data_IF_840899334099
#
_entry.id   IF_840899334099
#
_cell.length_a   1.000
_cell.length_b   1.000
_cell.length_c   1.000
_cell.angle_alpha   90.00
_cell.angle_beta   90.00
_cell.angle_gamma   90.00
#
_symmetry.space_group_name_H-M   'P 1'
#
loop_
_entity.id
_entity.type
_entity.pdbx_description
1 polymer ?
#
# COMPACT_ATOMS: atom_id res chain seq x y z
N UNK A 1 15.23 -23.73 6.69
CA UNK A 1 15.03 -22.34 5.94
C UNK A 1 13.44 -22.09 6.04
N UNK A 2 13.19 -20.51 7.01
CA UNK A 2 12.07 -20.19 6.33
C UNK A 2 11.32 -19.98 4.98
N UNK A 3 10.47 -20.73 4.53
CA UNK A 3 10.13 -20.06 3.17
C UNK A 3 9.44 -19.07 3.46
N UNK A 4 9.49 -18.10 2.31
CA UNK A 4 9.05 -16.72 2.68
C UNK A 4 7.70 -16.62 1.44
N UNK A 5 6.84 -16.02 1.86
CA UNK A 5 6.14 -15.32 0.50
C UNK A 5 5.93 -14.65 -0.37
N UNK A 6 6.77 -15.23 -1.61
CA UNK A 6 7.03 -14.12 -2.43
C UNK A 6 6.49 -13.05 -3.22
N UNK A 7 5.01 -13.40 -3.51
CA UNK A 7 3.80 -12.80 -3.93
C UNK A 7 3.59 -12.16 -3.12
N UNK A 8 3.68 -11.65 -1.85
CA UNK A 8 2.98 -11.04 -0.98
C UNK A 8 4.02 -9.65 -0.89
N UNK A 9 5.63 -10.15 -0.89
CA UNK A 9 6.68 -9.53 -0.90
C UNK A 9 6.38 -8.57 -2.62
N UNK A 10 6.05 -9.32 -3.69
CA UNK A 10 6.12 -8.36 -5.00
C UNK A 10 5.06 -7.95 -5.14
N UNK A 11 3.76 -8.37 -4.63
CA UNK A 11 2.60 -7.18 -4.53
C UNK A 11 2.33 -5.75 -3.78
N UNK A 12 3.27 -6.00 -3.00
CA UNK A 12 3.45 -4.89 -1.78
C UNK A 12 4.83 -4.31 -2.68
N UNK A 13 5.74 -4.30 -3.34
CA UNK A 13 6.40 -3.67 -4.50
C UNK A 13 5.96 -3.41 -5.19
N UNK A 14 4.84 -4.25 -6.43
CA UNK A 14 4.08 -3.51 -7.32
C UNK A 14 3.71 -2.43 -6.87
N UNK A 15 2.89 -2.36 -5.80
CA UNK A 15 1.94 -0.71 -5.15
C UNK A 15 2.81 0.09 -5.06
N UNK A 16 3.94 -0.15 -4.48
CA UNK A 16 5.28 1.10 -4.13
C UNK A 16 5.88 1.49 -5.48
N UNK A 17 6.23 0.90 -6.19
CA UNK A 17 6.60 1.15 -7.77
C UNK A 17 5.75 1.81 -8.83
N UNK A 18 4.51 1.74 -8.53
CA UNK A 18 3.29 2.29 -9.08
C UNK A 18 2.66 3.45 -8.75
N UNK A 19 3.25 3.49 -7.08
CA UNK A 19 2.73 4.86 -6.54
C UNK A 19 4.23 5.66 -7.18
N UNK A 20 5.31 5.58 -6.98
CA UNK A 20 6.24 6.34 -7.32
C UNK A 20 6.16 6.83 -8.65
N UNK A 21 6.03 6.01 -9.16
CA UNK A 21 5.46 6.09 -10.78
C UNK A 21 4.44 7.04 -11.24
N UNK A 22 3.46 6.88 -10.29
CA UNK A 22 2.23 8.40 -10.46
C UNK A 22 3.04 9.49 -9.67
N UNK A 23 3.43 9.45 -9.02
CA UNK A 23 4.12 10.89 -8.72
C UNK A 23 5.02 11.26 -9.35
N UNK A 24 5.69 10.40 -9.78
CA UNK A 24 7.22 10.91 -10.79
C UNK A 24 6.75 10.98 -12.64
N UNK A 25 5.47 10.81 -13.22
CA UNK A 25 5.02 11.03 -14.50
C UNK A 25 5.29 12.53 -14.68
N UNK A 26 5.00 12.84 -15.84
CA UNK A 26 5.46 13.94 -16.31
C UNK A 26 3.53 14.46 -16.46
N UNK A 27 3.21 15.98 -15.77
CA UNK A 27 1.63 16.12 -15.88
C UNK A 27 1.37 16.76 -17.61
N UNK A 28 0.13 16.83 -17.69
CA UNK A 28 -0.42 17.47 -19.08
C UNK A 28 -0.22 16.62 -20.43
N UNK A 29 0.69 15.86 -20.64
CA UNK A 29 1.32 15.37 -21.80
C UNK A 29 0.65 13.62 -21.85
N UNK A 30 -0.23 12.70 -21.02
CA UNK A 30 -0.76 12.15 -20.87
C UNK A 30 -2.26 11.77 -20.74
N UNK A 31 -2.86 10.55 -21.40
CA UNK A 31 -4.35 10.15 -20.79
C UNK A 31 -4.32 9.96 -19.85
N UNK A 32 -6.00 10.61 -19.52
CA UNK A 32 -6.65 10.84 -18.41
C UNK A 32 -6.03 9.00 -17.21
N UNK A 33 -6.36 8.36 -17.60
CA UNK A 33 -6.23 6.91 -17.48
C UNK A 33 -4.67 6.89 -16.52
N UNK A 34 -3.63 7.95 -16.75
CA UNK A 34 -2.52 7.43 -16.26
C UNK A 34 -2.65 8.65 -15.10
N UNK A 35 -3.79 9.44 -14.57
CA UNK A 35 -4.15 10.37 -13.17
C UNK A 35 -5.20 9.34 -12.48
N UNK A 36 -5.46 10.10 -11.12
CA UNK A 36 -6.94 9.58 -10.73
C UNK A 36 -7.73 10.07 -10.94
N UNK A 37 -9.10 9.55 -11.21
CA UNK A 37 -10.02 9.76 -12.00
C UNK A 37 -10.97 10.62 -11.20
N UNK A 38 -10.60 11.45 -10.12
CA UNK A 38 -11.11 12.52 -9.54
C UNK A 38 -10.31 13.58 -9.58
N UNK A 39 -8.89 13.86 -10.25
CA UNK A 39 -8.09 14.46 -10.65
C UNK A 39 -7.78 14.45 -12.23
N UNK A 40 -8.22 14.60 -13.17
CA UNK A 40 -8.08 14.22 -14.44
C UNK A 40 -7.24 15.46 -14.55
N UNK A 41 -6.13 15.35 -16.04
CA UNK A 41 -5.94 16.26 -16.77
C UNK A 41 -6.95 16.73 -17.60
N UNK A 42 -6.65 18.68 -17.60
CA UNK A 42 -5.53 19.28 -17.40
C UNK A 42 -5.06 19.69 -16.62
N UNK A 43 -5.99 20.45 -15.70
CA UNK A 43 -6.12 21.22 -14.64
C UNK A 43 -5.83 20.57 -13.60
N UNK A 44 -5.47 19.68 -13.24
CA UNK A 44 -5.95 18.85 -12.24
C UNK A 44 -6.56 19.32 -10.72
N UNK A 45 -7.60 19.90 -11.10
CA UNK A 45 -8.67 20.09 -10.08
C UNK A 45 -9.42 18.74 -9.85
N UNK A 46 -9.37 19.05 -8.40
CA UNK A 46 -10.02 18.23 -8.17
C UNK A 46 -11.56 18.24 -8.17
N UNK A 47 -12.39 17.02 -8.19
CA UNK A 47 -13.67 16.99 -9.20
C UNK A 47 -14.44 15.78 -8.34
N UNK A 48 -15.49 15.76 -7.22
CA UNK A 48 -15.72 14.84 -6.47
C UNK A 48 -17.18 14.41 -7.04
N UNK A 49 -17.76 14.93 -8.16
CA UNK A 49 -18.29 14.59 -8.74
C UNK A 49 -18.68 13.67 -9.73
N UNK A 50 -16.89 13.07 -10.47
CA UNK A 50 -16.65 12.38 -11.13
C UNK A 50 -16.37 10.78 -10.54
N UNK A 51 -16.72 9.77 -11.51
CA UNK A 51 -17.09 8.22 -10.96
C UNK A 51 -16.08 7.65 -11.39
N UNK A 52 -15.40 6.47 -10.97
CA UNK A 52 -14.68 5.42 -12.04
C UNK A 52 -13.42 5.80 -10.81
N UNK A 53 -12.42 4.57 -11.66
CA UNK A 53 -11.29 4.43 -11.44
C UNK A 53 -10.20 4.14 -12.11
N UNK A 54 -8.90 4.67 -12.26
CA UNK A 54 -7.58 4.69 -12.70
C UNK A 54 -7.05 3.12 -12.00
N UNK A 55 -5.57 2.73 -13.02
CA UNK A 55 -4.84 1.84 -12.35
C UNK A 55 -3.98 2.61 -11.03
N UNK A 56 -4.08 4.15 -11.26
CA UNK A 56 -3.51 5.06 -9.82
C UNK A 56 -4.60 5.19 -8.55
N UNK A 57 -5.87 4.62 -8.82
CA UNK A 57 -6.33 3.88 -7.71
C UNK A 57 -6.12 2.92 -7.05
N UNK A 58 -5.60 1.76 -7.97
CA UNK A 58 -5.77 0.69 -7.21
C UNK A 58 -4.53 0.56 -6.00
N UNK A 59 -3.50 1.36 -6.58
CA UNK A 59 -1.86 1.27 -5.71
C UNK A 59 -2.21 1.67 -3.97
N UNK A 60 -2.74 2.42 -3.85
CA UNK A 60 -2.60 2.84 -2.60
C UNK A 60 -3.58 1.51 -1.62
N UNK A 61 -4.96 1.06 -2.10
CA UNK A 61 -5.51 -0.11 -1.32
C UNK A 61 -4.64 -1.26 -1.87
N UNK A 62 -3.93 -1.51 -2.79
CA UNK A 62 -3.31 -3.01 -2.88
C UNK A 62 -1.91 -3.13 -2.08
N UNK A 63 -1.72 -1.87 -1.24
CA UNK A 63 -0.42 -1.59 -0.47
C UNK A 63 -1.06 -1.33 0.82
N UNK A 64 -1.90 -1.02 1.21
CA UNK A 64 -2.76 -1.68 2.01
C UNK A 64 -3.22 -3.22 2.52
N UNK A 65 -3.59 -4.03 1.46
CA UNK A 65 -4.15 -5.11 1.32
C UNK A 65 -2.90 -6.07 1.65
N UNK A 66 -2.01 -5.54 0.81
CA UNK A 66 -0.36 -6.38 1.68
C UNK A 66 -0.08 -6.23 2.85
N UNK A 67 -0.65 -5.23 3.23
CA UNK A 67 0.33 -4.85 4.53
C UNK A 67 -0.98 -6.14 6.14
N UNK A 68 -2.28 -5.76 5.20
CA UNK A 68 -3.06 -6.70 6.15
C UNK A 68 -2.49 -8.27 5.97
N UNK A 69 -2.32 -8.53 4.43
CA UNK A 69 -1.84 -10.10 4.34
C UNK A 69 -0.29 -10.68 5.02
N UNK A 70 0.26 -9.35 5.47
CA UNK A 70 1.23 -9.98 6.05
C UNK A 70 1.39 -9.99 7.81
N UNK A 71 0.25 -9.82 8.49
CA UNK A 71 -0.27 -10.08 9.69
C UNK A 71 -0.03 -11.21 10.08
N UNK A 72 -0.47 -12.28 9.76
CA UNK A 72 -0.13 -13.86 10.19
C UNK A 72 1.39 -14.15 10.06
N UNK A 73 1.91 -13.76 9.26
CA UNK A 73 3.24 -13.67 9.08
C UNK A 73 3.87 -13.36 10.20
N UNK A 74 3.44 -12.01 10.98
CA UNK A 74 4.31 -10.55 11.72
C UNK A 74 3.57 -10.77 13.21
N UNK A 75 2.61 -11.17 13.37
CA UNK A 75 1.30 -11.95 14.29
C UNK A 75 1.32 -12.73 14.90
N UNK A 76 0.66 -13.47 14.35
CA UNK A 76 0.05 -14.83 14.87
C UNK A 76 1.42 -16.08 14.64
N UNK A 77 2.42 -15.88 14.02
CA UNK A 77 3.90 -16.21 14.11
C UNK A 77 4.55 -15.85 15.47
N UNK A 78 4.36 -14.81 16.19
CA UNK A 78 5.45 -14.37 17.16
C UNK A 78 4.18 -15.01 18.38
N UNK A 79 2.89 -14.98 18.08
CA UNK A 79 1.87 -15.78 18.97
C UNK A 79 1.88 -17.05 19.41
N UNK A 80 2.60 -17.80 17.87
CA UNK A 80 2.74 -18.97 18.14
C UNK A 80 3.72 -19.49 19.11
N UNK A 81 4.82 -18.47 19.21
CA UNK A 81 6.05 -18.54 19.44
C UNK A 81 5.93 -18.10 21.25
N UNK A 82 4.71 -18.00 21.80
CA UNK A 82 4.76 -17.66 23.80
C UNK A 82 4.72 -16.14 23.76
N UNK A 83 4.75 -15.27 22.51
CA UNK A 83 4.24 -13.87 22.84
C UNK A 83 3.03 -13.44 23.27
N UNK A 84 2.82 -12.96 24.49
CA UNK A 84 0.88 -12.16 25.25
C UNK A 84 0.45 -11.37 24.10
N UNK A 85 -0.90 -11.08 24.39
CA UNK A 85 -1.68 -10.31 23.06
C UNK A 85 -1.19 -8.96 23.59
N UNK A 86 -0.96 -8.93 24.98
CA UNK A 86 -0.59 -7.27 25.57
C UNK A 86 0.63 -7.01 24.94
N UNK A 87 2.11 -7.53 24.87
CA UNK A 87 2.80 -7.09 24.11
C UNK A 87 2.91 -7.50 22.77
N UNK A 88 2.23 -7.72 21.97
CA UNK A 88 1.57 -7.90 20.68
C UNK A 88 0.81 -6.33 20.22
N UNK A 89 -0.03 -5.94 21.41
CA UNK A 89 -0.73 -4.74 21.28
C UNK A 89 0.28 -3.14 21.18
N UNK A 90 0.73 -3.70 22.53
CA UNK A 90 2.16 -2.73 22.36
C UNK A 90 3.50 -2.40 21.35
N UNK A 91 3.43 -3.42 21.02
CA UNK A 91 4.33 -3.07 19.77
C UNK A 91 3.37 -2.37 18.22
N UNK A 92 2.41 -3.14 18.27
CA UNK A 92 1.35 -2.58 17.45
C UNK A 92 1.49 -1.32 17.32
N UNK A 93 0.95 -0.50 18.87
CA UNK A 93 1.35 0.61 19.04
C UNK A 93 2.68 1.15 18.94
N UNK A 94 3.48 1.13 19.40
CA UNK A 94 5.31 1.44 18.84
C UNK A 94 5.05 1.95 17.63
N UNK A 95 4.80 0.92 17.37
CA UNK A 95 5.10 0.83 15.42
C UNK A 95 3.94 1.96 14.75
N UNK A 96 2.88 2.16 15.05
CA UNK A 96 1.94 3.52 15.28
C UNK A 96 2.40 4.56 15.02
N UNK A 97 3.35 5.11 16.31
CA UNK A 97 3.37 6.21 16.78
C UNK A 97 5.11 6.41 16.21
N UNK A 98 5.92 5.45 15.59
CA UNK A 98 7.01 5.59 14.90
C UNK A 98 6.78 5.89 13.35
N UNK A 99 5.72 4.99 12.50
CA UNK A 99 4.90 5.96 11.47
C UNK A 99 4.40 6.64 11.13
N UNK A 100 3.68 7.55 12.66
CA UNK A 100 3.15 8.78 12.52
C UNK A 100 4.14 9.45 12.81
N UNK A 101 5.39 9.57 13.69
CA UNK A 101 6.12 10.31 13.43
C UNK A 101 7.16 10.68 11.78
N UNK A 102 7.07 9.40 11.75
CA UNK A 102 7.55 9.37 9.95
C UNK A 102 6.64 9.80 8.77
N UNK A 103 5.43 10.48 8.92
CA UNK A 103 4.44 10.76 8.56
C UNK A 103 4.63 12.53 8.68
N UNK A 104 4.94 12.81 9.87
CA UNK A 104 5.22 14.30 10.25
C UNK A 104 6.55 14.78 9.66
N UNK A 105 7.44 13.89 9.99
CA UNK A 105 8.99 14.31 9.52
C UNK A 105 9.51 14.26 8.01
N UNK A 106 9.06 13.52 7.01
CA UNK A 106 9.25 13.35 5.60
C UNK A 106 8.26 14.48 5.10
N UNK A 107 7.14 14.64 5.60
CA UNK A 107 6.72 16.08 5.10
C UNK A 107 7.11 16.70 5.00
N UNK A 108 7.70 17.48 6.36
CA UNK A 108 8.60 18.81 6.23
C UNK A 108 9.87 18.90 5.53
N UNK A 109 10.24 17.72 5.11
CA UNK A 109 11.58 17.81 4.67
C UNK A 109 11.58 17.77 3.16
N UNK A 110 10.50 17.52 2.31
CA UNK A 110 9.86 17.19 0.79
C UNK A 110 10.81 18.74 0.51
N UNK A 111 11.82 19.06 -0.87
CA UNK A 111 12.11 19.82 -1.01
C UNK A 111 11.40 20.86 -1.61
N UNK A 112 9.94 20.93 -1.96
CA UNK A 112 9.03 21.82 -1.91
C UNK A 112 8.57 22.34 -1.19
N UNK A 113 8.64 21.78 0.20
CA UNK A 113 8.19 22.36 1.30
C UNK A 113 8.99 23.23 2.03
N UNK A 114 10.27 23.12 2.00
CA UNK A 114 11.35 23.30 2.44
C UNK A 114 11.56 24.48 2.08
N UNK A 115 11.44 25.05 0.62
CA UNK A 115 11.79 26.31 0.22
C UNK A 115 10.65 26.34 -1.57
N UNK A 116 10.37 27.20 -2.15
CA UNK A 116 9.99 27.70 -3.40
C UNK A 116 10.04 29.37 -3.79
N UNK A 117 10.97 29.17 -4.73
CA UNK A 117 11.47 27.90 -5.97
C UNK A 117 12.76 27.06 -4.86
N UNK A 118 13.16 25.66 -5.18
CA UNK A 118 14.00 24.91 -4.68
C UNK A 118 15.09 25.14 -4.59
N UNK A 119 16.04 25.50 -3.69
CA UNK A 119 17.25 25.98 -3.52
C UNK A 119 18.02 24.71 -3.05
N UNK A 120 19.54 24.60 -3.16
CA UNK A 120 20.92 24.18 -2.76
C UNK A 120 20.59 23.97 -1.05
N UNK A 121 19.82 24.70 -0.35
CA UNK A 121 19.71 24.37 1.14
C UNK A 121 18.50 23.49 1.38
N UNK A 122 17.69 23.72 0.53
CA UNK A 122 16.38 22.93 0.67
C UNK A 122 17.29 20.92 0.16
N UNK A 123 17.42 20.69 -0.75
CA UNK A 123 18.06 19.74 -1.42
C UNK A 123 18.79 19.00 -0.30
N UNK A 124 19.45 19.88 0.10
CA UNK A 124 20.83 19.16 1.28
C UNK A 124 19.97 18.42 2.21
N UNK A 125 18.99 19.92 2.89
CA UNK A 125 18.21 18.92 4.20
C UNK A 125 17.55 17.98 3.69
N UNK A 126 16.68 17.85 2.38
CA UNK A 126 16.56 16.62 2.36
C UNK A 126 16.73 15.14 2.55
N UNK A 127 18.42 15.24 1.73
CA UNK A 127 19.67 14.49 1.84
C UNK A 127 19.61 13.91 3.73
N UNK A 128 19.98 15.35 4.07
CA UNK A 128 20.34 14.93 5.61
C UNK A 128 18.70 14.30 6.04
N UNK A 129 17.83 14.96 5.84
CA UNK A 129 16.83 13.87 6.53
C UNK A 129 16.69 12.23 6.07
N UNK A 130 16.51 12.09 4.81
CA UNK A 130 17.20 10.75 4.50
C UNK A 130 18.02 10.38 5.09
N UNK A 131 18.92 10.44 5.33
CA UNK A 131 20.45 10.20 6.25
C UNK A 131 19.35 9.67 7.62
N UNK A 132 19.15 10.95 8.43
CA UNK A 132 18.41 10.76 9.63
C UNK A 132 17.61 9.60 9.82
N UNK A 133 17.03 9.22 8.98
CA UNK A 133 16.26 8.29 9.04
C UNK A 133 16.50 6.69 9.12
N UNK A 134 18.15 6.50 8.28
CA UNK A 134 18.76 5.18 9.12
C UNK A 134 18.92 5.17 10.18
N UNK A 135 19.69 5.98 11.30
CA UNK A 135 19.58 5.41 12.61
C UNK A 135 18.60 4.95 13.44
N UNK A 136 16.97 5.71 13.01
CA UNK A 136 16.02 5.56 13.61
C UNK A 136 15.49 4.42 13.41
N UNK A 137 15.52 3.82 11.61
CA UNK A 137 14.88 2.30 11.40
C UNK A 137 15.30 1.62 11.05
N UNK A 138 16.93 1.68 10.93
CA UNK A 138 17.83 0.21 11.16
C UNK A 138 17.64 -0.26 11.77
N UNK A 139 17.67 -2.01 11.82
CA UNK A 139 18.64 -2.88 12.57
C UNK A 139 19.92 -2.60 12.42
N UNK A 140 20.63 -1.80 12.87
CA UNK A 140 21.96 -1.55 13.31
C UNK A 140 23.15 -2.95 13.07
N UNK A 141 23.47 -3.63 12.14
CA UNK A 141 24.23 -4.86 12.26
C UNK A 141 25.34 -4.97 12.94
N UNK A 142 26.04 -4.11 13.35
CA UNK A 142 27.16 -4.20 14.38
C UNK A 142 26.74 -4.81 15.58
N UNK A 143 27.52 -5.73 16.15
CA UNK A 143 27.63 -6.11 17.91
C UNK A 143 27.85 -4.88 18.48
N UNK A 144 26.73 -3.96 19.25
CA UNK A 144 26.42 -3.10 20.40
C UNK A 144 26.21 -3.25 21.00
N UNK A 145 26.69 -3.48 22.00
CA UNK A 145 25.38 -3.43 23.37
C UNK A 145 24.18 -2.81 23.11
N UNK A 146 22.89 -3.22 23.66
CA UNK A 146 21.38 -2.84 23.64
C UNK A 146 21.55 -1.09 24.08
N UNK A 147 21.90 -1.05 24.79
CA UNK A 147 21.65 0.69 25.27
C UNK A 147 22.37 1.72 24.34
N UNK A 148 23.88 1.43 23.92
CA UNK A 148 24.42 2.23 22.93
C UNK A 148 23.31 2.30 21.52
N UNK A 149 22.49 0.79 21.20
CA UNK A 149 21.48 1.49 20.08
C UNK A 149 20.28 2.11 20.56
N UNK A 150 20.28 1.98 21.36
CA UNK A 150 18.96 2.71 22.03
C UNK A 150 19.11 4.64 21.99
N UNK A 151 20.60 4.83 22.63
CA UNK A 151 21.10 6.19 22.64
C UNK A 151 21.21 6.31 21.32
N UNK A 152 21.74 5.62 20.32
CA UNK A 152 21.95 6.55 18.44
C UNK A 152 20.51 6.29 18.20
N UNK A 153 19.61 5.81 18.46
CA UNK A 153 18.07 6.22 18.17
C UNK A 153 17.58 7.19 18.67
N UNK A 154 17.49 7.40 20.00
CA UNK A 154 17.14 8.55 20.54
C UNK A 154 17.88 9.84 20.44
N UNK A 155 19.39 9.97 19.88
CA UNK A 155 20.11 11.09 18.90
C UNK A 155 19.40 11.36 18.28
N UNK A 156 19.06 10.55 17.28
CA UNK A 156 17.97 10.54 15.61
C UNK A 156 16.87 11.16 16.24
N UNK A 157 16.24 10.41 16.85
CA UNK A 157 14.73 11.35 17.54
C UNK A 157 14.89 12.79 17.63
N UNK A 158 16.28 13.04 18.74
CA UNK A 158 16.29 14.83 19.51
C UNK A 158 16.84 15.43 18.19
N UNK A 159 17.86 15.24 17.12
CA UNK A 159 18.33 15.43 16.00
C UNK A 159 16.90 16.51 15.02
N UNK A 160 16.08 15.00 14.32
CA UNK A 160 14.97 15.31 13.98
C UNK A 160 14.35 16.15 14.59
N UNK A 161 13.72 16.05 16.03
CA UNK A 161 13.10 17.14 16.58
C UNK A 161 13.30 18.85 16.18
N UNK A 162 14.86 18.58 17.03
CA UNK A 162 15.22 20.09 16.46
C UNK A 162 15.24 20.69 15.53
N UNK A 163 15.82 19.47 14.51
CA UNK A 163 15.45 19.80 12.76
C UNK A 163 14.33 20.27 12.59
N UNK A 164 12.62 19.58 12.70
CA UNK A 164 11.49 20.34 12.93
C UNK A 164 11.19 21.45 13.29
N UNK A 165 11.69 21.77 14.18
CA UNK A 165 11.63 23.27 15.13
C UNK A 165 12.76 24.29 14.84
N UNK A 166 13.62 24.06 14.29
CA UNK A 166 14.77 25.41 13.55
C UNK A 166 14.41 25.33 12.30
N UNK A 167 14.24 24.77 11.58
CA UNK A 167 13.86 24.80 10.22
C UNK A 167 13.07 25.97 9.58
N UNK A 168 13.67 26.63 8.75
CA UNK A 168 12.73 27.83 8.03
C UNK A 168 11.78 27.10 6.49
N UNK A 169 10.37 27.13 6.68
CA UNK A 169 10.49 26.66 5.55
C UNK A 169 9.66 27.63 4.44
N UNK A 170 9.12 27.14 3.37
CA UNK A 170 8.87 27.85 2.28
C UNK A 170 7.52 28.60 2.51
N UNK A 171 6.92 30.01 1.92
CA UNK A 171 6.13 30.76 2.19
C UNK A 171 5.49 31.23 3.84
N UNK A 172 6.53 31.48 4.69
CA UNK A 172 6.09 31.95 5.98
C UNK A 172 5.76 30.59 6.54
N UNK A 173 5.58 29.12 6.38
CA UNK A 173 5.20 28.12 7.11
C UNK A 173 6.27 28.13 8.50
N UNK A 174 5.38 27.69 9.45
CA UNK A 174 5.71 26.94 10.57
C UNK A 174 6.02 25.71 11.05
N UNK A 175 6.41 24.99 11.34
CA UNK A 175 6.27 23.60 11.90
C UNK A 175 5.16 23.59 12.58
N UNK A 176 4.43 22.46 11.77
CA UNK A 176 2.95 22.23 12.04
C UNK A 176 2.80 20.47 12.12
N UNK A 177 2.41 19.87 13.60
CA UNK A 177 2.20 18.65 13.85
C UNK A 177 0.83 18.01 12.87
N UNK A 178 -0.36 18.96 12.44
CA UNK A 178 -1.08 18.27 11.50
C UNK A 178 -0.80 18.46 10.25
N UNK A 179 0.58 19.07 9.65
CA UNK A 179 0.68 19.20 8.49
C UNK A 179 2.34 17.78 8.35
N UNK A 180 1.18 16.73 7.66
CA UNK A 180 1.65 15.14 7.68
C UNK A 180 1.44 14.53 6.51
N UNK A 181 2.01 13.53 6.08
CA UNK A 181 2.12 12.49 4.73
C UNK A 181 0.70 11.71 4.87
N UNK A 182 -0.49 12.18 4.72
CA UNK A 182 -1.70 11.29 4.52
C UNK A 182 -1.22 9.99 4.09
N UNK A 183 -0.62 9.31 3.35
CA UNK A 183 -0.68 8.00 2.95
C UNK A 183 0.30 7.47 4.03
N UNK A 184 1.06 7.74 4.76
CA UNK A 184 1.99 7.26 5.78
C UNK A 184 1.19 7.28 7.20
N UNK A 185 0.11 8.38 7.17
CA UNK A 185 -0.20 8.44 8.36
C UNK A 185 -1.52 7.64 8.09
N UNK A 186 -2.79 7.21 7.18
CA UNK A 186 -3.30 6.27 7.10
C UNK A 186 -2.28 4.86 7.29
N UNK A 187 -1.46 4.63 6.65
CA UNK A 187 -0.91 2.94 6.99
C UNK A 187 -0.14 3.47 8.77
N UNK A 188 -0.18 4.12 9.42
CA UNK A 188 0.27 4.04 11.05
C UNK A 188 -0.80 3.72 11.37
N UNK A 189 -2.11 4.23 11.51
CA UNK A 189 -3.47 3.61 11.50
C UNK A 189 -4.00 2.80 11.58
N UNK A 190 -3.84 2.15 10.13
CA UNK A 190 -4.12 0.69 9.74
C UNK A 190 -3.35 -0.37 10.56
N UNK A 191 -1.69 0.14 10.77
CA UNK A 191 -0.80 -0.83 11.79
C UNK A 191 -1.62 -0.76 12.59
N UNK A 192 -2.14 -0.02 13.66
CA UNK A 192 -2.26 -0.26 14.74
C UNK A 192 -3.53 -0.74 14.71
N UNK A 193 -4.83 -0.24 14.76
CA UNK A 193 -6.45 -1.10 14.39
C UNK A 193 -6.45 -2.09 14.23
N UNK A 194 -5.60 -2.24 12.60
CA UNK A 194 -6.08 -3.57 12.02
C UNK A 194 -4.87 -4.62 12.81
N UNK A 195 -3.78 -4.13 13.25
CA UNK A 195 -2.99 -5.37 14.26
C UNK A 195 -3.97 -5.49 14.92
N UNK A 196 -4.55 -4.87 15.84
CA UNK A 196 -5.60 -5.08 17.21
C UNK A 196 -6.36 -5.49 17.35
N UNK A 197 -7.07 -5.62 16.15
CA UNK A 197 -8.45 -6.05 15.91
C UNK A 197 -8.00 -7.90 14.84
N UNK A 198 -6.89 -7.83 14.24
CA UNK A 198 -5.81 -9.40 14.35
C UNK A 198 -5.95 -10.04 15.48
N UNK A 199 -5.19 -9.55 16.40
CA UNK A 199 -4.95 -10.03 17.39
C UNK A 199 -6.23 -10.88 18.43
N UNK A 200 -6.95 -9.85 18.79
CA UNK A 200 -8.22 -10.28 18.97
C UNK A 200 -9.34 -11.37 18.47
N UNK A 201 -9.13 -11.60 17.09
CA UNK A 201 -9.55 -12.42 16.13
C UNK A 201 -8.67 -13.36 15.05
N UNK A 202 -7.39 -13.54 15.51
CA UNK A 202 -6.51 -14.59 14.68
C UNK A 202 -7.28 -16.14 15.01
N UNK A 203 -7.96 -16.06 15.58
CA UNK A 203 -8.83 -17.76 16.09
C UNK A 203 -9.73 -17.76 15.20
N UNK A 204 -10.18 -16.84 15.04
CA UNK A 204 -11.64 -16.82 14.82
C UNK A 204 -12.50 -16.29 13.77
N UNK A 205 -12.13 -17.17 12.61
CA UNK A 205 -12.66 -15.64 11.03
C UNK A 205 -14.36 -15.01 11.13
N UNK A 206 -15.17 -15.44 12.03
CA UNK A 206 -16.42 -15.22 12.21
C UNK A 206 -16.11 -13.74 12.57
N UNK A 207 -15.32 -14.14 14.08
CA UNK A 207 -15.65 -12.80 14.60
C UNK A 207 -15.00 -11.61 13.65
N UNK A 208 -13.52 -11.88 12.99
CA UNK A 208 -13.08 -11.05 11.97
C UNK A 208 -13.89 -10.10 11.00
N UNK A 209 -15.10 -10.85 10.49
CA UNK A 209 -15.90 -10.98 9.30
C UNK A 209 -17.44 -10.12 10.50
N UNK A 210 -17.81 -10.21 11.45
CA UNK A 210 -18.35 -9.46 12.73
C UNK A 210 -17.86 -8.09 12.83
N UNK A 211 -16.58 -8.11 13.10
CA UNK A 211 -15.99 -6.64 13.31
C UNK A 211 -16.18 -6.15 11.77
N UNK A 212 -15.63 -6.54 11.01
CA UNK A 212 -15.97 -5.79 9.82
C UNK A 212 -17.88 -5.40 9.50
N UNK A 213 -18.50 -5.79 10.15
CA UNK A 213 -20.23 -5.93 9.44
C UNK A 213 -20.00 -4.84 10.70
N UNK A 214 -19.97 -4.85 11.54
CA UNK A 214 -19.91 -4.10 12.69
C UNK A 214 -19.46 -2.50 12.26
N UNK A 215 -18.42 -2.60 11.80
CA UNK A 215 -17.33 -1.20 11.26
C UNK A 215 -18.19 -0.62 9.90
N UNK A 216 -18.63 -1.53 9.26
CA UNK A 216 -19.43 -0.74 7.58
C UNK A 216 -21.05 -0.20 8.22
N UNK A 217 -21.28 -0.93 9.27
CA UNK A 217 -22.56 -0.32 9.71
C UNK A 217 -22.25 1.28 10.66
N UNK A 218 -21.39 1.36 11.21
CA UNK A 218 -20.75 2.68 12.27
C UNK A 218 -20.39 3.71 10.92
N UNK A 219 -19.68 3.10 9.39
CA UNK A 219 -19.63 4.53 8.87
C UNK A 219 -21.28 4.67 8.27
N UNK A 220 -21.70 3.50 7.65
CA UNK A 220 -23.06 4.17 7.18
C UNK A 220 -24.13 5.37 7.78
N UNK A 221 -24.42 4.42 8.78
CA UNK A 221 -25.10 5.40 9.67
C UNK A 221 -24.17 6.54 10.76
N UNK A 222 -22.94 6.44 10.70
CA UNK A 222 -22.19 7.86 10.85
C UNK A 222 -22.75 8.94 9.85
N UNK A 223 -22.90 8.76 8.55
CA UNK A 223 -23.85 9.53 7.80
C UNK A 223 -25.03 10.15 7.54
N UNK A 224 -26.03 9.68 8.78
CA UNK A 224 -27.04 9.88 9.28
C UNK A 224 -27.07 11.54 10.53
N UNK A 225 -27.35 12.31 10.57
CA UNK A 225 -27.74 13.66 10.85
C UNK A 225 -28.45 13.29 12.34
N UNK A 226 -27.09 14.28 13.91
CA UNK A 226 -28.08 13.64 14.92
C UNK A 226 -28.18 12.66 15.01
N UNK A 227 -27.18 11.70 14.83
CA UNK A 227 -27.20 10.26 15.24
C UNK A 227 -25.95 9.92 16.35
N UNK A 228 -26.33 9.04 17.65
CA UNK A 228 -24.81 8.59 17.88
C UNK A 228 -23.75 8.01 17.24
N UNK A 229 -23.74 7.47 16.21
CA UNK A 229 -22.82 7.10 15.87
C UNK A 229 -22.34 8.23 14.49
N UNK A 230 -22.98 9.13 14.26
CA UNK A 230 -22.21 10.51 14.30
C UNK A 230 -21.64 10.60 14.72
N UNK A 231 -21.48 11.06 16.03
CA UNK A 231 -20.63 11.38 16.66
C UNK A 231 -19.82 10.74 17.32
N UNK A 232 -19.21 9.07 16.64
CA UNK A 232 -18.44 8.33 16.97
C UNK A 232 -17.46 8.69 15.58
N UNK A 233 -18.69 8.94 14.43
CA UNK A 233 -17.64 8.82 13.04
C UNK A 233 -16.89 10.47 12.84
N UNK A 234 -17.54 11.59 13.73
CA UNK A 234 -17.14 12.89 13.86
C UNK A 234 -15.54 12.63 15.02
N UNK A 235 -15.44 11.82 15.85
CA UNK A 235 -14.57 11.20 16.76
C UNK A 235 -13.39 11.09 16.57
N UNK A 236 -12.50 12.64 17.20
CA UNK A 236 -11.28 13.34 16.71
C UNK A 236 -10.45 12.82 17.64
N UNK A 237 -9.54 12.20 19.20
CA UNK A 237 -8.82 12.53 19.73
C UNK A 237 -7.71 13.43 19.58
N UNK A 238 -7.17 13.13 18.81
CA UNK A 238 -6.00 13.65 18.37
C UNK A 238 -6.38 14.08 17.11
N UNK A 239 -6.56 14.90 16.76
CA UNK A 239 -7.13 15.35 15.05
C UNK A 239 -5.78 15.39 13.99
N UNK A 240 -4.43 15.80 14.62
CA UNK A 240 -3.35 15.91 13.64
C UNK A 240 -2.72 14.05 13.75
N UNK A 241 -3.27 13.29 14.22
CA UNK A 241 -3.07 11.77 14.55
C UNK A 241 -4.02 10.21 13.81
N UNK A 242 -5.24 10.89 13.75
CA UNK A 242 -6.79 10.14 13.59
C UNK A 242 -7.64 10.91 13.75
N UNK A 243 -8.21 10.38 12.52
CA UNK A 243 -10.11 10.25 12.29
C UNK A 243 -10.46 9.44 12.13
N UNK A 244 -11.70 8.82 13.08
CA UNK A 244 -12.25 7.82 12.93
C UNK A 244 -12.50 7.47 10.98
N UNK A 245 -13.13 7.79 10.59
CA UNK A 245 -12.74 8.01 9.04
C UNK A 245 -11.60 7.08 8.19
N UNK A 246 -10.23 7.66 8.66
CA UNK A 246 -9.34 6.61 8.08
C UNK A 246 -9.97 5.00 8.79
N UNK A 247 -10.55 4.86 9.48
CA UNK A 247 -10.99 3.24 9.72
C UNK A 247 -11.48 2.87 8.67
N UNK A 248 -11.95 3.10 7.62
CA UNK A 248 -12.92 3.06 6.82
C UNK A 248 -11.93 2.17 5.86
N UNK A 249 -10.51 1.97 5.72
CA UNK A 249 -9.63 1.45 4.87
C UNK A 249 -9.43 -0.05 5.36
N UNK A 250 -9.89 -0.12 7.16
CA UNK A 250 -10.14 -1.56 7.46
C UNK A 250 -10.84 -2.61 6.39
N UNK A 251 -11.33 -2.10 6.02
CA UNK A 251 -12.41 -2.80 5.04
C UNK A 251 -11.59 -3.51 3.79
N UNK A 252 -9.93 -2.90 4.02
CA UNK A 252 -9.44 -3.12 2.84
C UNK A 252 -8.17 -4.36 3.62
N UNK A 253 -7.74 -3.82 4.59
CA UNK A 253 -6.82 -4.68 5.99
C UNK A 253 -7.18 -5.70 6.08
N UNK A 254 -8.97 -5.80 6.46
CA UNK A 254 -9.33 -6.88 6.82
C UNK A 254 -9.24 -8.34 6.15
N UNK A 255 -9.81 -8.00 4.90
CA UNK A 255 -9.55 -8.73 3.90
C UNK A 255 -8.25 -9.54 3.65
N UNK A 256 -7.27 -8.64 3.45
CA UNK A 256 -5.90 -8.80 3.47
C UNK A 256 -5.60 -9.85 4.47
N UNK A 257 -6.15 -9.42 5.92
CA UNK A 257 -5.32 -10.53 6.62
C UNK A 257 -6.19 -11.78 6.53
N UNK A 258 -7.39 -11.94 5.62
CA UNK A 258 -7.76 -13.15 4.97
C UNK A 258 -6.47 -13.91 4.33
N UNK A 259 -6.46 -13.25 2.97
CA UNK A 259 -5.33 -13.59 2.33
C UNK A 259 -4.27 -13.98 2.67
N UNK A 260 -4.02 -13.81 3.90
CA UNK A 260 -2.49 -14.14 4.13
C UNK A 260 -2.56 -15.01 5.04
N UNK A 261 -3.97 -15.45 5.89
CA UNK A 261 -3.82 -16.58 6.59
C UNK A 261 -3.89 -17.53 5.29
N UNK A 262 -4.81 -17.73 4.17
CA UNK A 262 -4.19 -18.82 3.30
C UNK A 262 -3.14 -18.95 2.84
N UNK A 263 -2.11 -17.92 2.32
CA UNK A 263 -1.33 -18.05 2.05
C UNK A 263 -0.59 -18.96 3.12
N UNK A 264 -0.39 -18.47 4.37
CA UNK A 264 0.25 -18.99 5.72
C UNK A 264 -0.28 -20.45 5.78
N UNK A 265 -1.17 -20.84 5.92
CA UNK A 265 -1.72 -22.32 5.86
C UNK A 265 -1.35 -22.99 4.59
N UNK A 266 -1.57 -22.47 3.67
CA UNK A 266 -0.99 -23.20 2.68
C UNK A 266 0.82 -23.35 2.32
N UNK A 267 1.51 -21.85 3.15
CA UNK A 267 3.28 -22.61 3.58
C UNK A 267 3.52 -23.34 4.14
N UNK A 268 2.08 -23.58 5.14
CA UNK A 268 2.92 -24.39 6.50
C UNK A 268 2.05 -26.46 5.63
N UNK A 269 1.18 -26.52 4.80
CA UNK A 269 0.87 -27.31 4.47
C UNK A 269 2.22 -28.11 3.27
N UNK A 270 2.36 -27.18 2.39
CA UNK A 270 3.51 -27.42 1.39
C UNK A 270 5.17 -27.97 1.92
N UNK A 271 4.81 -27.92 3.62
CA UNK A 271 6.60 -28.67 4.25
C UNK A 271 6.02 -30.01 4.29
N UNK A 272 5.32 -30.42 3.93
CA UNK A 272 4.34 -32.07 4.17
C UNK A 272 4.28 -32.79 2.69
N UNK A 273 5.07 -33.11 2.10
CA UNK A 273 4.75 -34.10 0.94
C UNK A 273 4.76 -33.80 -0.23
N UNK A 274 4.94 -33.40 -1.69
CA UNK A 274 4.23 -33.92 -2.76
C UNK A 274 4.06 -32.84 -3.59
N UNK A 275 4.55 -32.45 -4.42
CA UNK A 275 4.45 -31.46 -5.74
C UNK A 275 3.25 -31.80 -6.75
N UNK A 276 1.97 -31.99 -6.09
CA UNK A 276 1.21 -32.20 -7.23
C UNK A 276 1.22 -31.57 -8.26
N UNK A 277 1.16 -32.05 -9.77
CA UNK A 277 1.21 -31.37 -10.70
C UNK A 277 0.24 -30.99 -11.31
N UNK A 278 0.00 -29.45 -10.78
CA UNK A 278 -0.59 -28.60 -11.42
C UNK A 278 -0.53 -28.22 -12.71
N UNK A 279 -1.78 -28.37 -13.47
CA UNK A 279 -1.45 -28.63 -14.95
C UNK A 279 -1.27 -27.02 -15.29
N UNK A 280 -0.18 -26.85 -16.31
CA UNK A 280 0.37 -25.47 -16.14
C UNK A 280 -0.48 -24.73 -17.35
N UNK A 281 -1.33 -25.32 -18.24
CA UNK A 281 -2.88 -24.90 -18.68
C UNK A 281 -3.96 -24.05 -17.77
N UNK A 282 -3.53 -24.66 -16.82
CA UNK A 282 -4.59 -23.85 -15.89
C UNK A 282 -3.92 -22.88 -15.13
N UNK A 283 -2.73 -22.87 -14.74
CA UNK A 283 -1.90 -21.53 -14.14
C UNK A 283 -1.97 -20.41 -15.09
N UNK A 284 -1.94 -20.86 -16.70
CA UNK A 284 -1.58 -19.61 -17.83
C UNK A 284 -3.31 -19.31 -17.52
N UNK A 285 -4.12 -20.40 -17.79
CA UNK A 285 -5.85 -19.57 -17.57
C UNK A 285 -6.00 -18.74 -16.51
N UNK A 286 -5.25 -18.98 -14.96
CA UNK A 286 -5.55 -17.95 -14.23
C UNK A 286 -4.79 -16.69 -14.10
N UNK A 287 -3.67 -16.81 -14.95
CA UNK A 287 -3.25 -15.42 -15.41
C UNK A 287 -3.86 -14.34 -16.15
N UNK A 288 -4.29 -14.98 -16.93
CA UNK A 288 -5.17 -14.46 -17.78
C UNK A 288 -6.51 -13.82 -17.30
N UNK A 289 -7.45 -15.08 -16.63
CA UNK A 289 -8.33 -14.46 -16.02
C UNK A 289 -8.15 -13.39 -15.16
N UNK A 290 -7.55 -13.42 -14.28
CA UNK A 290 -7.24 -12.54 -13.00
C UNK A 290 -6.71 -11.23 -13.66
N UNK A 291 -5.76 -10.93 -14.64
CA UNK A 291 -5.43 -9.88 -15.46
C UNK A 291 -6.70 -9.26 -16.00
N UNK A 292 -7.70 -9.95 -16.78
CA UNK A 292 -8.67 -9.57 -17.50
C UNK A 292 -9.88 -9.16 -16.42
N UNK A 293 -9.92 -9.60 -15.15
CA UNK A 293 -10.88 -9.65 -14.46
C UNK A 293 -10.36 -7.71 -13.89
N UNK A 294 -9.48 -7.62 -13.89
CA UNK A 294 -8.26 -6.16 -13.34
C UNK A 294 -8.70 -5.29 -14.41
N UNK A 295 -8.29 -5.56 -15.86
CA UNK A 295 -8.41 -4.79 -16.55
C UNK A 295 -9.61 -3.88 -16.94
N UNK A 296 -10.62 -5.39 -16.93
CA UNK A 296 -12.20 -5.00 -17.73
C UNK A 296 -13.13 -4.00 -16.63
N UNK A 297 -12.64 -4.25 -15.06
CA UNK A 297 -12.81 -3.20 -13.88
C UNK A 297 -12.61 -1.97 -14.01
N UNK A 298 -10.79 -1.69 -14.64
CA UNK A 298 -10.34 -0.54 -14.69
C UNK A 298 -11.27 0.02 -15.43
N UNK A 299 -11.35 -0.52 -17.03
CA UNK A 299 -11.57 -0.28 -18.82
C UNK A 299 -13.29 0.46 -18.20
N UNK A 300 -14.05 -0.13 -18.08
CA UNK A 300 -15.56 -0.29 -17.88
C UNK A 300 -15.68 1.22 -16.59
N UNK A 301 -15.11 0.53 -15.76
CA UNK A 301 -15.25 1.93 -14.84
C UNK A 301 -14.79 3.10 -14.97
N UNK A 302 -13.18 3.34 -15.77
CA UNK A 302 -13.14 4.46 -16.39
C UNK A 302 -13.99 5.20 -17.35
N UNK A 303 -14.73 4.13 -17.87
CA UNK A 303 -15.52 4.91 -19.27
C UNK A 303 -16.87 5.20 -19.01
N UNK A 304 -17.08 4.69 -17.92
CA UNK A 304 -18.71 4.48 -16.98
C UNK A 304 -19.69 3.94 -17.90
N UNK A 305 -18.83 2.69 -18.16
CA UNK A 305 -19.61 1.62 -19.03
C UNK A 305 -19.90 0.53 -17.32
N UNK A 306 -20.80 0.95 -16.76
CA UNK A 306 -20.43 0.39 -15.16
C UNK A 306 -21.93 -1.47 -15.93
N UNK A 307 -22.98 -1.07 -16.11
CA UNK A 307 -23.59 -2.03 -16.88
C UNK A 307 -22.56 -3.63 -17.72
N UNK A 308 -22.19 -3.12 -18.54
CA UNK A 308 -21.35 -3.90 -19.26
C UNK A 308 -20.21 -4.54 -18.75
N UNK A 309 -19.61 -3.65 -17.95
CA UNK A 309 -18.79 -4.30 -16.38
C UNK A 309 -19.21 -5.35 -15.82
N UNK A 310 -20.23 -5.07 -15.35
CA UNK A 310 -21.26 -6.29 -14.59
C UNK A 310 -21.48 -7.07 -15.17
N UNK A 311 -21.77 -7.15 -16.41
CA UNK A 311 -21.89 -8.69 -17.81
C UNK A 311 -20.96 -9.06 -17.81
N UNK A 312 -19.60 -8.31 -18.01
CA UNK A 312 -18.62 -9.54 -18.45
C UNK A 312 -17.87 -9.83 -17.20
N UNK A 313 -18.00 -9.22 -16.12
CA UNK A 313 -17.29 -9.87 -14.73
C UNK A 313 -18.72 -10.88 -14.27
N UNK A 314 -19.40 -11.16 -14.59
CA UNK A 314 -20.30 -12.38 -14.42
C UNK A 314 -19.30 -13.85 -14.96
N UNK A 315 -19.20 -13.47 -16.35
CA UNK A 315 -18.70 -14.83 -16.68
C UNK A 315 -17.32 -15.35 -16.13
N UNK A 316 -16.34 -14.43 -16.29
CA UNK A 316 -15.45 -14.25 -16.22
C UNK A 316 -14.78 -14.40 -14.70
N UNK A 317 -16.32 -14.69 -13.71
CA UNK A 317 -15.98 -15.09 -12.37
C UNK A 317 -16.49 -16.45 -12.12
N UNK A 318 -17.50 -16.92 -12.43
CA UNK A 318 -18.14 -17.96 -12.88
C UNK A 318 -16.96 -19.28 -13.45
N UNK A 319 -16.45 -18.44 -14.57
CA UNK A 319 -15.61 -19.41 -15.37
C UNK A 319 -13.62 -20.10 -14.60
N UNK A 320 -13.83 -19.13 -13.60
CA UNK A 320 -12.80 -18.91 -12.38
C UNK A 320 -13.10 -20.25 -11.74
N UNK A 321 -14.27 -19.87 -10.99
CA UNK A 321 -14.46 -20.61 -10.04
C UNK A 321 -14.85 -22.26 -10.48
N UNK A 322 -15.25 -22.39 -11.58
CA UNK A 322 -15.60 -23.85 -12.46
C UNK A 322 -14.47 -23.95 -12.68
N UNK A 323 -12.83 -23.51 -12.83
CA UNK A 323 -11.79 -23.85 -13.31
C UNK A 323 -11.17 -24.51 -11.84
N UNK A 324 -10.74 -23.73 -10.96
CA UNK A 324 -10.45 -24.01 -9.22
C UNK A 324 -11.71 -24.96 -8.90
N UNK A 325 -12.60 -25.69 -9.05
CA UNK A 325 -13.50 -26.78 -8.37
C UNK A 325 -12.75 -27.54 -7.74
N UNK A 326 -11.81 -28.72 -8.16
CA UNK A 326 -11.31 -29.82 -7.78
C UNK A 326 -9.52 -29.41 -7.93
N UNK A 327 -8.72 -29.82 -7.09
CA UNK A 327 -7.49 -29.81 -6.75
C UNK A 327 -7.11 -29.59 -5.24
N UNK A 328 -6.00 -30.29 -5.00
CA UNK A 328 -4.83 -29.22 -4.11
C UNK A 328 -3.96 -28.98 -3.81
N UNK A 329 -3.24 -28.72 -2.91
CA UNK A 329 -2.37 -27.63 -2.99
C UNK A 329 -2.39 -26.33 -3.53
N UNK A 330 -1.62 -26.14 -4.47
CA UNK A 330 -2.16 -24.63 -5.37
C UNK A 330 -3.17 -24.43 -5.48
N UNK A 331 -4.16 -25.25 -6.15
CA UNK A 331 -5.56 -25.08 -6.54
C UNK A 331 -6.48 -24.61 -5.31
N UNK A 332 -6.03 -25.00 -4.23
CA UNK A 332 -6.53 -25.43 -3.00
C UNK A 332 -6.44 -23.55 -2.53
N UNK A 333 -5.51 -23.09 -2.78
CA UNK A 333 -4.84 -21.45 -2.13
C UNK A 333 -5.28 -20.47 -3.09
N UNK A 334 -5.34 -20.96 -4.77
CA UNK A 334 -6.44 -20.13 -5.48
C UNK A 334 -7.77 -19.86 -5.42
N UNK A 335 -7.97 -21.19 -5.25
CA UNK A 335 -9.40 -21.30 -5.10
C UNK A 335 -9.65 -20.55 -3.64
N UNK A 336 -9.66 -20.44 -2.76
CA UNK A 336 -9.57 -19.93 -1.42
C UNK A 336 -9.41 -18.02 -1.54
N UNK A 337 -8.27 -18.04 -2.65
CA UNK A 337 -7.89 -16.31 -2.64
C UNK A 337 -9.03 -15.79 -3.73
N UNK A 338 -9.29 -17.03 -4.71
CA UNK A 338 -10.15 -16.15 -5.97
C UNK A 338 -11.76 -16.31 -5.62
N UNK A 339 -12.15 -17.57 -4.84
CA UNK A 339 -13.29 -17.09 -4.29
C UNK A 339 -14.20 -15.77 -3.47
N UNK A 340 -12.66 -15.22 -2.58
CA UNK A 340 -13.14 -14.20 -1.47
C UNK A 340 -12.54 -13.00 -2.47
N UNK A 341 -11.92 -12.67 -3.19
CA UNK A 341 -12.09 -12.05 -4.15
C UNK A 341 -12.91 -11.72 -5.21
N UNK A 342 -13.83 -12.43 -5.97
CA UNK A 342 -14.29 -12.35 -6.42
C UNK A 342 -15.84 -12.36 -5.94
N UNK A 343 -16.13 -12.71 -4.52
CA UNK A 343 -17.01 -12.41 -3.38
C UNK A 343 -17.11 -10.53 -3.70
N UNK A 344 -15.73 -10.02 -3.19
CA UNK A 344 -15.61 -8.13 -3.23
C UNK A 344 -16.02 -8.20 -3.97
N UNK A 345 -15.52 -8.41 -5.39
CA UNK A 345 -15.90 -7.35 -6.57
C UNK A 345 -17.04 -7.96 -7.08
N UNK A 346 -17.61 -8.26 -6.79
CA UNK A 346 -19.25 -8.25 -6.98
C UNK A 346 -19.98 -7.48 -5.99
N UNK A 347 -19.20 -7.66 -4.11
CA UNK A 347 -20.17 -6.59 -3.59
C UNK A 347 -20.06 -5.55 -4.23
N UNK A 348 -18.17 -4.81 -4.00
CA UNK A 348 -18.42 -3.68 -4.64
C UNK A 348 -19.06 -3.11 -6.12
N UNK A 349 -19.36 -3.90 -7.11
CA UNK A 349 -20.00 -3.60 -7.97
C UNK A 349 -21.19 -3.39 -7.73
N UNK A 350 -22.13 -3.85 -6.83
CA UNK A 350 -23.46 -4.23 -6.16
C UNK A 350 -23.69 -2.95 -5.77
N UNK A 351 -22.75 -2.21 -4.84
CA UNK A 351 -22.72 -0.71 -4.11
C UNK A 351 -22.21 0.28 -4.94
N UNK A 352 -22.06 -0.22 -5.83
CA UNK A 352 -21.47 1.16 -6.70
C UNK A 352 -22.49 2.38 -7.16
N UNK A 353 -24.03 1.95 -7.04
CA UNK A 353 -25.23 2.69 -7.62
C UNK A 353 -24.97 3.75 -6.22
N UNK A 354 -24.77 2.86 -4.54
CA UNK A 354 -25.42 3.89 -3.41
C UNK A 354 -24.95 4.88 -3.38
N UNK A 355 -23.49 5.35 -3.82
CA UNK A 355 -22.79 6.21 -3.24
C UNK A 355 -22.39 7.45 -4.46
N UNK A 356 -23.38 7.26 -5.76
CA UNK A 356 -22.89 8.04 -6.75
C UNK A 356 -21.80 6.72 -7.84
N UNK A 357 -21.69 5.64 -7.37
CA UNK A 357 -20.47 5.26 -8.11
C UNK A 357 -19.75 4.89 -7.53
N UNK A 358 -18.03 4.96 -8.03
CA UNK A 358 -16.74 4.29 -6.86
C UNK A 358 -15.96 5.36 -7.18
N UNK A 359 -15.30 5.71 -6.32
CA UNK A 359 -15.11 6.89 -5.98
C UNK A 359 -13.93 6.58 -4.82
N UNK A 360 -12.58 7.03 -5.34
CA UNK A 360 -11.43 7.02 -4.17
C UNK A 360 -11.49 8.37 -3.13
N UNK A 361 -12.22 9.64 -4.04
CA UNK A 361 -11.37 10.77 -2.92
C UNK A 361 -13.32 11.51 -3.08
N UNK A 362 -14.18 11.20 -1.82
CA UNK A 362 -14.43 10.61 -1.19
C UNK A 362 -14.47 8.81 -1.05
N UNK A 363 -13.62 8.22 -0.60
CA UNK A 363 -13.36 7.18 -0.55
C UNK A 363 -15.34 6.10 -0.06
N UNK A 364 -15.65 5.96 -1.24
CA UNK A 364 -16.82 4.88 -1.24
C UNK A 364 -16.59 3.16 -0.72
N UNK A 365 -17.92 2.91 -0.45
CA UNK A 365 -17.60 1.26 -0.15
C UNK A 365 -17.48 0.82 -1.12
N UNK A 366 -18.13 1.08 -2.01
CA UNK A 366 -18.05 0.11 -3.77
C UNK A 366 -16.87 0.40 -3.92
N UNK A 367 -15.70 1.39 -3.74
CA UNK A 367 -14.22 1.54 -4.13
C UNK A 367 -13.39 0.44 -3.19
N UNK A 368 -13.95 0.62 -1.62
CA UNK A 368 -13.39 -0.22 -0.78
C UNK A 368 -13.41 -1.76 -0.91
N UNK A 369 -14.37 -2.36 -1.36
CA UNK A 369 -14.90 -3.35 -1.56
C UNK A 369 -14.28 -4.19 -2.68
N UNK A 370 -13.87 -3.45 -4.22
CA UNK A 370 -13.69 -3.85 -5.00
C UNK A 370 -12.46 -3.67 -5.49
N UNK A 371 -11.73 -2.84 -4.50
CA UNK A 371 -10.37 -2.61 -4.68
C UNK A 371 -9.35 -3.77 -4.00
N UNK A 372 -10.02 -4.14 -2.59
CA UNK A 372 -9.61 -5.37 -1.92
C UNK A 372 -10.21 -6.65 -3.04
N UNK A 373 -11.08 -6.90 -3.68
CA UNK A 373 -11.22 -7.87 -4.48
C UNK A 373 -10.29 -8.29 -5.52
N UNK A 374 -9.79 -7.01 -6.21
CA UNK A 374 -8.64 -7.26 -7.32
C UNK A 374 -7.33 -7.19 -6.43
N UNK A 375 -7.31 -6.49 -5.47
CA UNK A 375 -6.10 -7.08 -4.72
C UNK A 375 -6.00 -8.70 -4.54
N UNK A 376 -6.84 -9.27 -3.96
CA UNK A 376 -7.02 -10.81 -3.96
C UNK A 376 -6.56 -11.56 -5.54
N UNK A 377 -7.11 -10.57 -6.93
CA UNK A 377 -7.25 -11.21 -8.27
C UNK A 377 -5.50 -10.95 -8.40
N UNK A 378 -4.49 -9.78 -7.85
CA UNK A 378 -3.25 -9.18 -8.07
C UNK A 378 -2.51 -10.51 -7.64
N UNK A 379 -2.35 -10.74 -5.99
CA UNK A 379 -2.41 -11.57 -4.97
C UNK A 379 -1.67 -12.94 -5.51
N UNK A 380 -3.52 -13.45 -6.30
CA UNK A 380 -3.26 -14.74 -6.68
C UNK A 380 -2.54 -15.09 -8.31
N UNK A 381 -2.58 -13.98 -9.03
CA UNK A 381 -1.46 -13.42 -10.10
C UNK A 381 0.13 -13.80 -9.83
N UNK A 382 0.52 -12.80 -8.93
CA UNK A 382 1.45 -12.67 -8.47
C UNK A 382 2.04 -13.87 -7.52
N UNK A 383 0.82 -15.30 -7.12
CA UNK A 383 1.51 -16.38 -6.61
C UNK A 383 1.68 -17.42 -7.42
N UNK A 384 0.94 -17.01 -8.72
CA UNK A 384 1.22 -17.68 -10.08
C UNK A 384 2.51 -17.96 -10.49
N UNK A 385 2.83 -16.38 -10.38
CA UNK A 385 3.90 -15.79 -11.29
C UNK A 385 5.39 -16.56 -10.25
N UNK A 386 4.95 -15.58 -9.31
CA UNK A 386 6.52 -15.65 -8.29
C UNK A 386 6.80 -16.83 -7.52
N UNK A 387 5.51 -17.85 -7.45
CA UNK A 387 5.84 -19.17 -6.44
C UNK A 387 5.66 -20.23 -6.85
N UNK A 388 4.38 -20.29 -8.21
CA UNK A 388 4.55 -21.36 -9.03
C UNK A 388 4.99 -21.78 -10.33
N UNK A 389 5.13 -20.86 -10.95
CA UNK A 389 6.66 -20.82 -12.01
C UNK A 389 7.76 -20.57 -11.08
N UNK A 390 8.09 -20.02 -10.09
CA UNK A 390 9.29 -19.95 -9.82
C UNK A 390 9.87 -18.44 -10.48
N UNK A 391 9.57 -17.72 -10.75
CA UNK A 391 10.12 -16.66 -11.55
C UNK A 391 10.70 -14.88 -10.61
N UNK A 392 11.19 -15.90 -9.48
CA UNK A 392 11.82 -14.42 -8.58
C UNK A 392 12.81 -13.79 -9.07
N UNK A 393 14.07 -14.72 -9.73
CA UNK A 393 14.91 -13.49 -10.44
C UNK A 393 14.09 -12.95 -11.49
N UNK A 394 13.25 -12.93 -12.39
CA UNK A 394 12.63 -12.02 -13.10
C UNK A 394 11.77 -10.73 -11.68
N UNK A 395 11.02 -11.22 -11.12
CA UNK A 395 10.60 -10.50 -10.06
C UNK A 395 11.25 -9.69 -8.94
N UNK A 396 12.69 -9.97 -9.20
CA UNK A 396 13.01 -9.44 -7.99
C UNK A 396 13.21 -7.71 -7.91
N UNK A 397 13.01 -7.31 -9.08
CA UNK A 397 12.45 -5.53 -8.99
C UNK A 397 11.31 -5.55 -8.30
N UNK A 398 10.62 -6.21 -7.89
CA UNK A 398 9.02 -6.19 -7.21
C UNK A 398 9.21 -6.82 -5.64
N UNK A 399 9.65 -7.83 -5.80
CA UNK A 399 10.17 -8.23 -4.31
C UNK A 399 11.09 -7.74 -3.69
N UNK A 400 12.05 -7.02 -4.21
CA UNK A 400 13.06 -6.60 -3.33
C UNK A 400 12.57 -5.12 -2.76
N UNK A 401 12.28 -4.00 -3.57
CA UNK A 401 11.18 -2.80 -2.73
C UNK A 401 10.21 -3.40 -1.88
N UNK A 402 9.59 -4.56 -2.06
CA UNK A 402 8.64 -4.62 -1.29
C UNK A 402 8.89 -5.07 0.26
N UNK A 403 10.39 -5.51 0.27
CA UNK A 403 11.01 -5.83 1.53
C UNK A 403 11.34 -4.55 1.96
N UNK A 404 11.77 -3.41 1.77
CA UNK A 404 12.26 -2.60 2.60
C UNK A 404 10.90 -1.29 1.55
N UNK A 405 9.86 -1.16 2.45
CA UNK A 405 8.91 -0.40 1.92
C UNK A 405 8.95 1.24 1.82
N UNK A 406 9.27 1.56 3.17
CA UNK A 406 9.48 2.95 3.49
C UNK A 406 10.50 3.67 2.60
N UNK A 407 11.49 3.00 2.86
CA UNK A 407 12.89 3.27 2.16
C UNK A 407 11.82 3.34 0.63
N UNK A 408 11.83 2.65 -0.47
CA UNK A 408 11.11 2.87 -1.48
C UNK A 408 10.24 4.03 -1.75
N UNK A 409 9.55 4.19 -1.02
CA UNK A 409 8.61 5.36 -0.83
C UNK A 409 9.27 6.83 -0.73
N UNK A 410 10.30 6.72 0.08
CA UNK A 410 11.08 8.45 0.64
C UNK A 410 12.09 8.26 -0.69
N UNK A 411 12.73 7.57 -1.40
CA UNK A 411 13.91 7.89 -1.90
C UNK A 411 13.90 8.20 -3.23
N UNK A 412 12.50 8.70 -3.46
CA UNK A 412 12.26 9.20 -4.92
C UNK A 412 12.08 10.84 -4.13
N UNK A 413 11.88 11.10 -3.15
CA UNK A 413 11.47 12.88 -3.34
C UNK A 413 12.81 12.85 -2.15
N UNK A 414 13.39 12.39 -1.66
CA UNK A 414 14.42 12.38 -0.23
C UNK A 414 15.93 12.70 -0.66
N UNK A 415 16.09 11.46 -2.05
CA UNK A 415 17.41 11.18 -2.55
C UNK A 415 17.38 11.69 -3.86
N UNK A 416 16.72 11.25 -4.77
CA UNK A 416 17.02 10.98 -5.92
C UNK A 416 16.77 12.39 -6.79
N UNK A 417 15.18 12.86 -6.41
CA UNK A 417 15.14 13.89 -7.24
C UNK A 417 16.59 15.46 -6.32
N UNK A 418 16.49 15.72 -5.10
CA UNK A 418 17.89 16.18 -4.66
C UNK A 418 19.34 16.16 -5.52
N UNK A 419 19.53 15.10 -5.85
CA UNK A 419 20.88 14.52 -5.71
C UNK A 419 20.78 15.45 -7.80
N UNK A 420 20.00 14.64 -8.30
CA UNK A 420 19.75 14.96 -9.64
C UNK A 420 19.64 16.89 -9.94
N UNK A 421 19.09 17.42 -8.83
CA UNK A 421 19.31 18.85 -9.30
C UNK A 421 20.37 19.36 -8.39
N UNK A 422 21.17 19.11 -7.56
CA UNK A 422 22.48 19.42 -7.15
C UNK A 422 23.34 18.85 -8.29
N UNK A 423 23.42 17.96 -8.64
CA UNK A 423 24.22 17.74 -10.28
C UNK A 423 23.72 18.79 -11.37
N UNK A 424 22.89 19.49 -11.35
CA UNK A 424 22.54 20.39 -12.23
C UNK A 424 21.99 19.31 -13.53
N UNK A 425 21.73 18.02 -13.41
CA UNK A 425 20.98 16.99 -14.20
C UNK A 425 19.19 17.30 -14.59
N UNK A 426 18.66 17.99 -13.60
CA UNK A 426 17.41 18.04 -13.97
C UNK A 426 16.66 19.03 -14.95
N UNK A 427 18.00 19.75 -15.39
CA UNK A 427 17.43 20.77 -17.02
C UNK A 427 17.13 19.71 -17.82
N UNK A 428 17.84 18.43 -18.08
CA UNK A 428 17.34 17.80 -18.95
C UNK A 428 16.00 16.93 -18.86
N UNK A 429 15.27 16.98 -17.72
CA UNK A 429 14.07 16.54 -17.34
C UNK A 429 13.28 17.22 -18.32
N UNK A 430 13.40 18.82 -18.65
CA UNK A 430 12.13 19.43 -19.87
C UNK A 430 12.16 18.53 -21.19
N UNK A 431 13.09 18.16 -21.75
CA UNK A 431 12.91 17.27 -22.70
C UNK A 431 12.10 16.26 -22.90
N UNK A 432 11.68 15.33 -21.40
CA UNK A 432 10.85 14.64 -21.10
C UNK A 432 9.26 15.00 -21.11
N UNK A 433 8.76 16.54 -21.45
CA UNK A 433 8.02 16.98 -20.97
C UNK A 433 7.37 17.09 -22.79
N UNK A 434 8.08 16.81 -23.87
CA UNK A 434 7.77 17.14 -25.20
C UNK A 434 6.49 17.03 -25.32
N UNK A 435 6.23 14.90 -25.02
CA UNK A 435 5.13 14.54 -25.80
C UNK A 435 4.81 13.40 -24.44
N UNK A 436 3.60 12.42 -24.32
CA UNK A 436 3.10 11.71 -23.81
C UNK A 436 4.35 10.52 -23.51
N UNK A 437 4.73 10.20 -24.53
CA UNK A 437 6.20 8.52 -24.83
C UNK A 437 6.44 9.31 -23.91
N UNK A 438 7.58 10.52 -24.17
CA UNK A 438 8.63 11.06 -23.36
C UNK A 438 7.97 11.55 -21.61
N UNK A 439 7.05 12.00 -21.14
CA UNK A 439 6.30 12.03 -20.02
C UNK A 439 6.24 11.44 -19.32
N UNK A 440 5.87 9.95 -19.69
CA UNK A 440 6.14 8.39 -19.22
C UNK A 440 7.45 7.89 -19.23
N UNK A 441 8.36 8.02 -20.04
CA UNK A 441 9.40 7.81 -19.67
C UNK A 441 10.29 8.55 -18.83
N UNK A 442 10.44 9.52 -18.75
CA UNK A 442 10.81 10.37 -17.59
C UNK A 442 10.29 9.85 -16.15
N UNK A 443 8.86 9.38 -15.78
CA UNK A 443 8.77 8.75 -14.49
C UNK A 443 9.21 7.12 -14.61
N UNK A 444 9.31 6.40 -16.14
CA UNK A 444 10.18 5.15 -15.80
C UNK A 444 11.55 5.35 -15.17
N UNK A 445 12.09 6.30 -15.76
CA UNK A 445 13.31 6.79 -15.30
C UNK A 445 13.51 6.74 -13.93
N UNK A 446 13.00 7.88 -13.44
CA UNK A 446 13.15 8.27 -12.17
C UNK A 446 13.00 7.36 -10.98
N UNK A 447 11.39 6.49 -11.19
CA UNK A 447 11.06 5.04 -10.89
C UNK A 447 11.86 3.92 -10.56
N UNK A 448 12.71 3.72 -11.65
CA UNK A 448 13.69 2.88 -11.87
C UNK A 448 14.60 3.69 -11.00
N UNK A 449 15.33 4.44 -10.88
CA UNK A 449 16.32 4.77 -9.87
C UNK A 449 16.36 4.75 -8.72
N UNK A 450 14.79 4.92 -8.27
CA UNK A 450 14.25 4.89 -6.86
C UNK A 450 14.13 3.39 -6.66
N UNK A 451 14.13 2.57 -7.47
CA UNK A 451 13.56 0.59 -7.17
C UNK A 451 15.46 0.49 -7.30
N UNK A 452 16.57 0.77 -7.97
CA UNK A 452 17.59 0.69 -8.13
C UNK A 452 18.17 0.71 -7.05
N UNK A 453 17.88 2.00 -5.93
CA UNK A 453 18.30 2.47 -4.96
C UNK A 453 18.10 1.39 -3.61
N UNK A 454 16.78 1.31 -3.75
CA UNK A 454 16.19 0.16 -2.62
C UNK A 454 16.42 -0.65 -2.94
N UNK A 455 16.80 -1.52 -3.94
CA UNK A 455 17.45 -2.89 -4.44
C UNK A 455 18.64 -2.94 -3.80
N UNK A 456 19.38 -1.87 -3.65
CA UNK A 456 20.79 -1.72 -3.41
C UNK A 456 21.13 -2.36 -1.84
N UNK A 457 20.69 -1.22 -1.10
CA UNK A 457 19.96 -1.18 0.33
C UNK A 457 19.46 -2.59 0.74
N UNK A 458 18.89 -3.07 0.25
CA UNK A 458 17.82 -4.27 0.50
C UNK A 458 18.89 -5.44 0.51
N UNK A 459 20.07 -5.32 -0.93
CA UNK A 459 20.95 -6.65 -1.21
C UNK A 459 22.41 -6.73 0.01
N UNK A 460 21.99 -5.21 1.05
CA UNK A 460 22.78 -5.01 1.50
C UNK A 460 22.61 -5.35 3.11
N UNK A 461 21.01 -6.41 3.47
CA UNK A 461 19.94 -6.33 4.15
C UNK A 461 19.91 -4.96 5.57
N UNK A 462 19.82 -4.05 4.29
CA UNK A 462 19.99 -2.42 5.13
C UNK A 462 18.25 -2.45 4.89
N UNK A 463 17.83 -3.24 5.94
CA UNK A 463 16.23 -2.44 5.96
C UNK A 463 15.68 -1.81 7.12
N UNK A 464 14.65 -0.78 6.25
CA UNK A 464 14.13 0.05 7.40
C UNK A 464 12.60 -0.45 8.04
N UNK A 465 12.70 -0.74 9.61
CA UNK A 465 11.45 -1.68 10.03
C UNK A 465 10.67 -0.23 11.18
N UNK A 466 9.71 -0.26 11.54
CA UNK A 466 9.28 -0.11 12.58
C UNK A 466 9.12 -1.32 13.86
#
# INVERSE_FOLDING_TARGET
MNKRAYALDALRGYAIITMVLSATVAWNSLPGWMYHAQTPPPDRAFDASLSGITWVDLVFPFFLFAMGAAFPFSIKKRFEKGDTKLRLVYEAIKRGVQLTFFAIFIQHFYPYVLSNPQDVRAWLLSILCFIILFPMFIRIPLKMPDWMRTVIKVTAYVIAIVLLLTTQYANERTFDVSFNNIIILLLANMAVFGSVIYIFTMQNLRARIGVLLILMALLLSGQVDNSWTQAIYTYTPLPWAFHFEYLQYLLIVIPGSIAGEYLMEWLKQHNDSSVESTNKWKAIVMILLTLAIIIVNLAGLYTHCTVLNLIINIPLLISGVFLLRKGTGFIKLWRELFTAGAFLVVLGLCFEPFQGGIKKDPATLSYLFLTSGLAFMALLLLNVICDYFRCVKSTRFLVMPGQNPMMAYVVGDLLIMPVINLLGIASLLVYFNENAWMGFLRGVVLTALSVLVTMFFTRIKCFWRT
#
